data_IF_099275608547
#
_entry.id   IF_099275608547
#
_cell.length_a   1.000
_cell.length_b   1.000
_cell.length_c   1.000
_cell.angle_alpha   90.00
_cell.angle_beta   90.00
_cell.angle_gamma   90.00
#
_symmetry.space_group_name_H-M   'P 1'
#
loop_
_entity.id
_entity.type
_entity.pdbx_description
1 polymer ?
#
# COMPACT_ATOMS: atom_id res chain seq x y z
N UNK A 1 3.95 -13.51 -4.31
CA UNK A 1 4.95 -14.77 -4.11
C UNK A 1 5.38 -15.45 -3.05
N UNK A 2 5.84 -14.65 -1.75
CA UNK A 2 5.85 -14.92 -0.71
C UNK A 2 7.31 -15.05 -0.56
N UNK A 3 8.40 -14.41 -1.38
CA UNK A 3 9.92 -15.27 -1.38
C UNK A 3 10.18 -13.62 -0.62
N UNK A 4 11.44 -14.16 0.14
CA UNK A 4 11.61 -12.70 1.02
C UNK A 4 13.24 -12.73 0.94
N UNK A 5 13.54 -13.38 -0.09
CA UNK A 5 15.40 -13.08 -0.34
C UNK A 5 15.21 -12.79 -1.76
N UNK A 6 15.97 -11.78 -2.71
CA UNK A 6 16.39 -11.31 -3.99
C UNK A 6 18.04 -11.21 -3.86
N UNK A 7 18.59 -12.59 -5.04
CA UNK A 7 19.65 -12.54 -5.45
C UNK A 7 19.91 -11.89 -6.31
N UNK A 8 19.40 -10.94 -6.78
CA UNK A 8 19.82 -9.94 -7.58
C UNK A 8 19.21 -8.93 -7.80
N UNK A 9 19.56 -7.81 -8.25
CA UNK A 9 18.82 -6.41 -9.04
C UNK A 9 19.82 -5.48 -9.80
N UNK A 10 19.06 -5.60 -10.64
CA UNK A 10 19.46 -4.49 -12.13
C UNK A 10 18.87 -3.55 -12.10
N UNK A 11 19.70 -1.96 -11.67
CA UNK A 11 18.91 -0.68 -12.33
C UNK A 11 18.29 -0.80 -13.63
N UNK A 12 17.30 0.31 -13.92
CA UNK A 12 16.83 1.01 -15.15
C UNK A 12 16.38 2.02 -14.73
N UNK A 13 17.45 3.10 -15.59
CA UNK A 13 17.40 4.67 -15.47
C UNK A 13 17.32 5.41 -16.69
N UNK A 14 16.44 6.57 -16.49
CA UNK A 14 16.44 7.32 -17.37
C UNK A 14 16.79 8.86 -17.02
N UNK A 15 17.90 9.64 -17.45
CA UNK A 15 18.24 11.01 -17.25
C UNK A 15 17.08 11.76 -18.18
N UNK A 16 16.50 12.45 -17.75
CA UNK A 16 15.67 13.63 -18.27
C UNK A 16 16.90 14.59 -19.16
N UNK A 17 16.19 14.56 -20.76
CA UNK A 17 17.26 15.94 -21.62
C UNK A 17 16.69 16.80 -21.43
N UNK A 18 15.63 17.11 -20.19
CA UNK A 18 15.39 18.90 -19.93
C UNK A 18 16.02 18.91 -18.62
N UNK A 19 16.86 18.09 -18.19
CA UNK A 19 17.54 19.03 -16.57
C UNK A 19 18.88 19.55 -17.51
N UNK A 20 19.92 20.36 -16.32
CA UNK A 20 20.70 20.89 -16.69
C UNK A 20 21.64 19.79 -16.23
N UNK A 21 22.76 19.86 -16.70
CA UNK A 21 24.51 19.50 -16.32
C UNK A 21 24.45 19.48 -14.35
N UNK A 22 23.91 20.17 -14.08
CA UNK A 22 24.35 20.59 -12.47
C UNK A 22 23.10 19.79 -11.51
N UNK A 23 21.94 20.31 -12.53
CA UNK A 23 20.45 19.37 -11.95
C UNK A 23 20.71 17.99 -11.75
N UNK A 24 21.32 17.22 -12.88
CA UNK A 24 21.41 15.98 -13.45
C UNK A 24 22.67 15.39 -12.27
N UNK A 25 23.82 15.99 -12.28
CA UNK A 25 25.02 15.80 -11.26
C UNK A 25 24.69 15.90 -9.86
N UNK A 26 23.39 16.25 -9.44
CA UNK A 26 22.95 16.62 -7.87
C UNK A 26 21.52 15.36 -7.69
N UNK A 27 20.92 15.70 -8.63
CA UNK A 27 19.62 14.61 -8.63
C UNK A 27 20.03 13.42 -9.04
N UNK A 28 20.89 12.71 -9.98
CA UNK A 28 20.53 11.47 -10.22
C UNK A 28 21.66 10.25 -9.11
N UNK A 29 22.36 10.96 -8.47
CA UNK A 29 23.51 10.35 -7.75
C UNK A 29 22.38 10.35 -6.12
N UNK A 30 21.36 10.52 -6.03
CA UNK A 30 20.57 11.00 -4.85
C UNK A 30 19.40 9.68 -4.96
N UNK A 31 18.70 9.83 -6.23
CA UNK A 31 18.11 8.53 -7.25
C UNK A 31 18.38 7.37 -6.51
N UNK A 32 19.81 6.99 -6.84
CA UNK A 32 20.98 5.89 -7.50
C UNK A 32 21.46 5.49 -5.57
N UNK A 33 21.31 6.37 -4.99
CA UNK A 33 21.75 6.05 -3.25
C UNK A 33 20.28 5.45 -2.87
N UNK A 34 19.15 6.17 -3.01
CA UNK A 34 17.98 5.26 -2.26
C UNK A 34 17.40 4.01 -3.25
N UNK A 35 17.79 4.06 -4.04
CA UNK A 35 17.76 3.41 -5.10
C UNK A 35 18.64 1.45 -4.01
N UNK A 36 19.70 1.82 -4.27
CA UNK A 36 20.96 1.35 -3.17
C UNK A 36 20.27 1.19 -2.16
N UNK A 37 20.22 1.78 -1.55
CA UNK A 37 19.49 1.21 0.00
C UNK A 37 18.36 0.87 0.38
N UNK A 38 17.42 1.25 -0.65
CA UNK A 38 16.23 -0.13 -0.67
C UNK A 38 16.75 -1.61 -1.30
N UNK A 39 17.72 -1.55 -2.33
CA UNK A 39 18.26 -2.54 -2.65
C UNK A 39 18.60 -3.56 -0.76
N UNK A 40 19.67 -3.13 -0.20
CA UNK A 40 20.35 -2.97 1.28
C UNK A 40 19.09 -3.81 1.92
N UNK A 41 18.32 -2.69 2.30
CA UNK A 41 17.44 -3.01 2.92
C UNK A 41 16.71 -3.97 2.93
N UNK A 42 16.23 -4.70 1.17
CA UNK A 42 16.14 -6.06 0.73
C UNK A 42 17.09 -7.51 1.04
N UNK A 43 18.21 -6.74 1.59
CA UNK A 43 18.85 -7.87 1.70
C UNK A 43 19.85 -8.39 0.03
N UNK A 44 20.08 -7.35 -0.65
CA UNK A 44 20.17 -7.63 -1.73
C UNK A 44 21.25 -6.47 -2.46
N UNK A 45 22.09 -6.73 -3.35
CA UNK A 45 22.50 -5.31 -4.29
C UNK A 45 22.42 -5.22 -5.47
N UNK A 46 22.36 -3.40 -6.01
CA UNK A 46 22.68 -3.61 -7.32
C UNK A 46 23.53 -3.97 -8.25
N UNK A 47 23.69 -4.89 -9.19
CA UNK A 47 24.71 -5.25 -9.49
C UNK A 47 25.00 -4.98 -11.47
N UNK A 48 24.27 -4.17 -11.74
CA UNK A 48 24.25 -4.00 -12.79
C UNK A 48 23.15 -2.97 -13.05
N UNK A 49 22.72 -2.59 -14.80
CA UNK A 49 21.73 -1.72 -15.33
C UNK A 49 22.22 -1.07 -16.26
N UNK A 50 21.22 -0.05 -16.73
CA UNK A 50 21.14 0.45 -18.25
C UNK A 50 21.13 2.05 -17.94
N UNK A 51 21.74 2.97 -18.26
CA UNK A 51 21.24 4.12 -17.90
C UNK A 51 20.89 4.75 -19.27
N UNK A 52 19.78 5.70 -20.15
CA UNK A 52 19.79 6.24 -20.83
C UNK A 52 19.15 7.38 -21.06
N UNK A 53 19.41 8.52 -21.94
CA UNK A 53 19.12 9.61 -22.30
C UNK A 53 17.31 9.75 -22.44
N UNK A 54 16.35 10.11 -21.95
CA UNK A 54 14.99 9.92 -22.32
C UNK A 54 14.02 11.75 -22.22
N UNK A 55 12.75 11.85 -22.45
CA UNK A 55 12.47 12.97 -22.61
C UNK A 55 12.07 13.33 -21.01
N UNK A 56 11.86 12.32 -20.36
CA UNK A 56 11.02 12.10 -18.68
C UNK A 56 12.32 11.12 -17.96
N UNK A 57 12.22 11.41 -16.69
CA UNK A 57 13.24 10.36 -15.71
C UNK A 57 12.38 9.47 -15.96
N UNK A 58 12.77 8.23 -15.65
CA UNK A 58 12.41 6.63 -15.42
C UNK A 58 13.45 5.70 -14.38
N UNK A 59 12.70 5.51 -13.38
CA UNK A 59 13.27 4.58 -12.12
C UNK A 59 12.72 3.52 -11.98
N UNK A 60 13.39 2.37 -12.11
CA UNK A 60 13.08 1.04 -12.83
C UNK A 60 13.98 0.11 -12.52
N UNK A 61 13.38 -1.12 -12.06
CA UNK A 61 14.71 -2.58 -12.75
C UNK A 61 14.02 -3.94 -12.66
N UNK A 62 15.02 -4.78 -12.07
CA UNK A 62 14.52 -6.21 -12.25
C UNK A 62 15.13 -6.71 -10.50
N UNK A 63 14.35 -7.74 -10.23
CA UNK A 63 15.02 -8.24 -9.00
C UNK A 63 14.26 -9.27 -9.66
N UNK A 64 15.62 -10.26 -9.12
CA UNK A 64 15.47 -11.92 -9.94
C UNK A 64 16.22 -12.76 -8.01
N UNK A 65 15.11 -13.90 -8.02
CA UNK A 65 15.81 -15.04 -7.20
C UNK A 65 15.19 -16.25 -7.86
N UNK A 66 16.43 -17.11 -6.88
CA UNK A 66 16.57 -18.39 -7.46
C UNK A 66 15.83 -19.63 -6.32
N UNK A 67 14.60 -19.80 -6.32
CA UNK A 67 13.95 -20.70 -4.81
C UNK A 67 13.45 -21.95 -5.19
N UNK A 68 13.31 -22.67 -4.25
CA UNK A 68 12.73 -23.86 -3.87
C UNK A 68 11.76 -23.68 -4.10
N UNK A 69 10.89 -24.48 -4.12
CA UNK A 69 9.34 -24.85 -4.31
C UNK A 69 8.90 -24.61 -2.67
N UNK A 70 9.52 -24.21 -1.98
CA UNK A 70 9.25 -24.48 -0.55
C UNK A 70 9.27 -22.66 0.10
N UNK A 71 9.87 -22.21 -1.12
CA UNK A 71 10.22 -20.44 -0.70
C UNK A 71 9.42 -19.69 -1.49
N UNK A 72 8.32 -20.03 -1.99
CA UNK A 72 7.11 -19.67 -2.70
C UNK A 72 5.82 -20.10 -2.76
N UNK A 73 4.80 -19.07 -2.76
CA UNK A 73 3.34 -19.49 -2.98
C UNK A 73 2.89 -19.02 -4.17
N UNK A 74 2.43 -19.88 -4.18
CA UNK A 74 1.58 -19.90 -5.72
C UNK A 74 0.33 -19.05 -5.24
N UNK A 75 0.13 -17.98 -6.42
CA UNK A 75 -0.64 -16.98 -6.19
C UNK A 75 -2.46 -17.48 -6.58
N UNK A 76 -2.58 -18.96 -6.71
CA UNK A 76 -3.77 -19.77 -7.41
C UNK A 76 -4.88 -20.30 -6.75
N UNK A 77 -4.25 -20.53 -4.86
CA UNK A 77 -4.76 -21.57 -4.01
C UNK A 77 -5.93 -21.20 -3.02
N UNK A 78 -6.64 -19.56 -3.36
CA UNK A 78 -8.13 -19.33 -2.96
C UNK A 78 -8.67 -20.00 -2.84
N UNK A 79 -9.53 -20.22 -1.42
CA UNK A 79 -11.01 -21.27 -1.03
C UNK A 79 -11.73 -20.22 -0.50
N UNK A 80 -13.37 -20.29 -0.68
CA UNK A 80 -14.14 -19.78 -0.29
C UNK A 80 -14.26 -19.71 1.95
N UNK A 81 -14.30 -18.91 1.93
CA UNK A 81 -14.51 -18.49 3.47
C UNK A 81 -12.82 -17.71 4.23
N UNK A 82 -12.08 -17.70 3.02
CA UNK A 82 -10.92 -16.63 3.02
C UNK A 82 -11.03 -15.57 3.64
N UNK A 83 -9.55 -14.95 3.54
CA UNK A 83 -9.95 -13.50 4.16
C UNK A 83 -9.49 -12.91 3.49
N UNK A 84 -9.06 -11.33 2.86
CA UNK A 84 -8.62 -10.58 1.84
C UNK A 84 -7.99 -9.35 3.07
N UNK A 85 -6.57 -9.97 2.82
CA UNK A 85 -5.88 -8.60 3.88
C UNK A 85 -4.92 -7.45 3.28
N UNK A 86 -5.21 -6.47 3.55
CA UNK A 86 -4.41 -5.26 2.64
C UNK A 86 -2.88 -5.15 3.96
N UNK A 87 -1.77 -4.82 3.62
CA UNK A 87 -0.67 -4.14 4.19
C UNK A 87 -0.15 -2.60 4.29
N UNK A 88 -0.80 -1.83 3.03
CA UNK A 88 -0.77 -0.70 3.25
C UNK A 88 -1.68 -0.12 2.73
N UNK A 89 -2.03 1.35 3.39
CA UNK A 89 -3.27 2.23 3.24
C UNK A 89 -3.13 2.30 1.51
N UNK A 90 -4.13 2.66 1.01
CA UNK A 90 -4.42 3.08 0.06
C UNK A 90 -4.78 4.97 -0.16
N UNK A 91 -4.59 5.28 -1.78
CA UNK A 91 -4.33 6.42 -1.89
C UNK A 91 -3.33 7.30 -2.01
N UNK A 92 -2.07 6.80 -2.14
CA UNK A 92 -0.72 7.00 -2.56
C UNK A 92 -0.44 8.50 -3.74
N UNK A 93 -1.41 7.90 -4.78
CA UNK A 93 -1.41 8.82 -6.01
C UNK A 93 -2.10 10.05 -5.26
N UNK A 94 -3.52 10.14 -4.41
CA UNK A 94 -3.71 11.24 -4.44
C UNK A 94 -3.20 12.20 -3.45
N UNK A 95 -2.51 11.68 -2.50
CA UNK A 95 -1.59 12.15 -1.80
C UNK A 95 -0.24 13.21 -2.34
N UNK A 96 0.09 12.50 -2.93
CA UNK A 96 1.40 12.78 -3.97
C UNK A 96 0.64 14.35 -4.79
N UNK A 97 -0.15 13.58 -5.52
CA UNK A 97 -1.12 14.47 -6.25
C UNK A 97 -1.62 15.74 -5.81
N UNK A 98 -2.46 15.85 -4.67
CA UNK A 98 -2.41 17.00 -3.53
C UNK A 98 -1.56 17.50 -3.21
N UNK A 99 -0.48 17.29 -3.06
CA UNK A 99 0.93 17.40 -2.68
C UNK A 99 1.34 18.79 -3.86
N UNK A 100 1.83 18.09 -4.95
CA UNK A 100 1.98 18.94 -6.46
C UNK A 100 1.06 19.99 -6.96
N UNK A 101 -0.41 20.03 -6.24
CA UNK A 101 -1.22 20.88 -6.35
C UNK A 101 -0.95 21.95 -5.73
N UNK A 102 -0.13 22.20 -4.36
CA UNK A 102 0.10 22.92 -3.39
C UNK A 102 0.91 24.44 -4.12
N UNK A 103 1.61 24.11 -5.16
CA UNK A 103 2.30 24.56 -6.34
C UNK A 103 1.67 25.53 -7.40
N UNK A 104 0.42 25.38 -7.57
CA UNK A 104 -0.59 24.82 -9.02
C UNK A 104 -1.64 25.90 -8.56
N UNK A 105 -1.82 27.17 -8.32
CA UNK A 105 -3.08 27.69 -7.55
C UNK A 105 -4.33 27.68 -8.13
N UNK A 106 -4.60 26.98 -9.09
CA UNK A 106 -5.80 26.61 -10.12
C UNK A 106 -5.92 25.83 -9.40
N UNK A 107 -5.40 24.28 -9.66
CA UNK A 107 -5.28 23.14 -8.43
C UNK A 107 -5.79 23.44 -6.95
N UNK A 108 -5.00 24.51 -6.60
CA UNK A 108 -4.60 24.18 -4.86
C UNK A 108 -6.86 24.97 -4.46
N UNK A 109 -6.65 25.65 -4.99
CA UNK A 109 -8.11 26.35 -5.21
C UNK A 109 -9.53 25.20 -4.88
N UNK A 110 -9.30 24.04 -5.57
CA UNK A 110 -10.45 22.85 -6.10
C UNK A 110 -10.26 22.43 -4.31
N UNK A 111 -9.22 22.16 -3.69
CA UNK A 111 -9.40 21.18 -2.78
C UNK A 111 -8.90 22.00 -1.07
N UNK A 112 -8.30 23.34 -1.12
CA UNK A 112 -8.34 24.21 -0.11
C UNK A 112 -9.42 24.31 0.94
N UNK A 113 -10.71 23.85 0.22
CA UNK A 113 -11.52 23.90 1.11
C UNK A 113 -11.81 22.57 1.94
N UNK A 114 -11.34 22.03 1.92
CA UNK A 114 -11.53 20.31 2.32
C UNK A 114 -10.34 19.57 3.24
N UNK A 115 -8.97 20.38 2.81
CA UNK A 115 -7.89 19.95 3.22
C UNK A 115 -6.96 21.19 3.86
N UNK A 116 -6.29 21.23 4.77
CA UNK A 116 -4.87 22.17 4.98
C UNK A 116 -3.51 21.93 4.53
N UNK A 117 -2.62 23.15 4.20
CA UNK A 117 -1.44 22.41 3.98
C UNK A 117 -0.98 21.63 4.49
N UNK A 118 -0.70 21.86 5.58
CA UNK A 118 -0.10 20.76 6.60
C UNK A 118 -0.96 18.96 6.88
N UNK A 119 -2.01 19.37 6.17
CA UNK A 119 -2.60 18.16 6.49
C UNK A 119 -1.73 17.56 4.76
N UNK A 120 -2.24 18.14 3.90
CA UNK A 120 -1.88 17.40 2.45
C UNK A 120 0.48 17.34 2.78
N UNK A 121 0.97 18.14 3.42
CA UNK A 121 2.14 17.21 3.46
C UNK A 121 2.01 16.33 4.36
N UNK A 122 1.54 16.29 5.78
CA UNK A 122 1.67 14.95 6.30
C UNK A 122 1.05 13.37 5.69
N UNK A 123 0.30 13.72 4.94
CA UNK A 123 -0.26 12.96 3.80
C UNK A 123 0.42 12.34 2.71
N UNK A 124 1.35 13.50 2.22
CA UNK A 124 2.70 13.39 1.62
C UNK A 124 3.88 12.57 2.01
N UNK A 125 4.07 12.65 3.26
CA UNK A 125 5.39 12.37 3.67
C UNK A 125 4.66 11.02 4.24
N UNK A 126 3.38 10.46 4.95
CA UNK A 126 3.13 9.00 4.76
C UNK A 126 2.92 8.25 3.69
N UNK A 127 2.50 8.47 2.51
CA UNK A 127 2.74 8.51 1.11
C UNK A 127 3.92 7.70 1.11
N UNK A 128 5.32 8.60 1.00
CA UNK A 128 6.41 8.72 0.47
C UNK A 128 7.18 7.18 1.47
N UNK A 129 6.90 7.63 2.87
CA UNK A 129 7.15 6.43 4.15
C UNK A 129 6.67 4.96 3.67
N UNK A 130 5.21 4.93 3.26
CA UNK A 130 4.74 3.86 2.82
C UNK A 130 5.06 3.41 1.55
N UNK A 131 5.02 4.02 0.17
CA UNK A 131 5.69 3.36 -0.84
C UNK A 131 7.23 2.76 -0.50
N UNK A 132 7.97 3.40 0.26
CA UNK A 132 9.37 3.30 0.14
C UNK A 132 9.46 2.05 1.16
N UNK A 133 8.67 1.63 2.14
CA UNK A 133 8.42 0.82 3.00
C UNK A 133 8.54 -0.68 2.17
N UNK A 134 9.70 -2.18 2.41
CA UNK A 134 9.36 -3.11 1.57
C UNK A 134 8.29 -3.79 1.76
N UNK A 135 7.91 -4.76 1.01
CA UNK A 135 6.88 -5.90 1.86
C UNK A 135 7.08 -7.00 2.23
N UNK A 136 9.16 -7.01 1.88
CA UNK A 136 9.30 -8.31 2.65
C UNK A 136 9.49 -8.44 3.70
N UNK A 137 9.26 -8.46 4.87
CA UNK A 137 8.40 -8.83 5.96
C UNK A 137 6.75 -9.49 5.69
N UNK A 138 5.99 -8.41 4.98
CA UNK A 138 4.67 -9.19 4.81
C UNK A 138 4.95 -10.33 4.07
N UNK A 139 5.90 -10.52 3.07
CA UNK A 139 6.10 -11.92 2.32
C UNK A 139 6.66 -13.09 2.81
N UNK A 140 7.09 -12.68 3.87
CA UNK A 140 7.95 -13.39 5.19
C UNK A 140 6.70 -14.38 5.97
N UNK A 141 5.76 -13.60 6.58
CA UNK A 141 4.60 -13.57 7.18
C UNK A 141 3.59 -14.32 6.51
N UNK A 142 3.55 -14.55 5.32
CA UNK A 142 2.37 -15.34 4.41
C UNK A 142 2.63 -16.63 4.30
N UNK A 143 4.04 -16.85 4.78
CA UNK A 143 4.41 -18.80 4.12
C UNK A 143 3.90 -19.16 5.72
N UNK A 144 4.60 -18.39 7.05
CA UNK A 144 3.85 -18.82 8.64
C UNK A 144 2.69 -18.52 8.76
N UNK A 145 1.63 -17.72 7.95
CA UNK A 145 0.34 -18.00 8.15
C UNK A 145 -0.49 -18.59 7.24
N UNK A 146 0.24 -19.28 6.48
CA UNK A 146 -0.61 -20.09 5.33
C UNK A 146 -1.22 -19.47 4.28
N UNK A 147 -0.69 -18.24 4.23
CA UNK A 147 -1.25 -17.94 2.48
C UNK A 147 -1.66 -18.36 1.59
N UNK A 148 -2.72 -18.02 0.68
CA UNK A 148 -3.25 -19.27 -0.06
C UNK A 148 -3.02 -18.53 -1.28
N UNK A 149 -2.74 -17.39 -1.38
CA UNK A 149 -2.33 -16.51 -2.36
C UNK A 149 -2.20 -14.95 -2.18
N UNK A 150 -1.28 -13.92 -2.79
CA UNK A 150 -1.40 -12.33 -3.13
C UNK A 150 -1.07 -12.24 -4.45
N UNK A 151 -1.08 -10.83 -4.34
CA UNK A 151 -0.64 -9.84 -5.32
C UNK A 151 -0.49 -8.47 -4.54
N UNK A 152 0.45 -7.94 -5.21
CA UNK A 152 0.74 -6.56 -4.80
C UNK A 152 -0.43 -5.53 -5.29
N UNK A 153 -0.29 -4.25 -4.90
CA UNK A 153 -1.73 -3.37 -4.93
C UNK A 153 -0.52 -2.59 -5.62
N UNK A 154 -0.69 -2.22 -7.35
CA UNK A 154 0.06 -1.07 -7.58
C UNK A 154 -0.49 -0.32 -9.00
N UNK A 155 -0.31 -0.18 -10.06
CA UNK A 155 -0.88 1.16 -11.06
C UNK A 155 -1.99 0.83 -11.31
N UNK A 156 -2.59 -0.29 -11.28
CA UNK A 156 -4.29 -0.58 -11.80
C UNK A 156 -5.13 -0.39 -10.26
N UNK A 157 -4.71 -0.36 -9.33
CA UNK A 157 -5.52 -0.04 -7.85
C UNK A 157 -5.87 -1.23 -7.71
N UNK A 158 -6.30 -1.49 -6.26
CA UNK A 158 -6.77 -2.56 -5.45
C UNK A 158 -7.95 -3.35 -6.20
N UNK A 159 -8.87 -2.60 -7.08
CA UNK A 159 -9.79 -3.54 -7.87
C UNK A 159 -8.97 -4.71 -8.96
N UNK A 160 -8.39 -3.56 -9.30
CA UNK A 160 -7.87 -3.99 -10.84
C UNK A 160 -6.81 -5.25 -10.43
N UNK A 161 -6.01 -5.62 -9.60
CA UNK A 161 -4.68 -6.42 -8.92
C UNK A 161 -5.77 -7.53 -8.40
N UNK A 162 -6.99 -6.81 -7.34
CA UNK A 162 -7.80 -8.00 -6.70
C UNK A 162 -8.68 -8.77 -7.98
N UNK A 163 -8.87 -7.94 -9.21
CA UNK A 163 -10.01 -8.96 -10.78
C UNK A 163 -8.50 -10.08 -10.95
N UNK A 164 -7.35 -9.51 -11.31
CA UNK A 164 -5.89 -9.97 -12.02
C UNK A 164 -5.88 -11.81 -11.01
N UNK A 165 -5.72 -11.66 -9.78
CA UNK A 165 -5.51 -12.33 -8.67
C UNK A 165 -6.79 -13.53 -8.55
N UNK A 166 -8.03 -13.06 -8.33
CA UNK A 166 -9.48 -13.48 -8.30
C UNK A 166 -9.51 -14.69 -10.33
N UNK A 167 -9.01 -14.11 -11.05
CA UNK A 167 -8.64 -14.67 -12.35
C UNK A 167 -7.85 -15.95 -12.14
N UNK A 168 -7.21 -15.83 -11.20
CA UNK A 168 -5.85 -16.70 -11.45
C UNK A 168 -5.99 -17.92 -10.62
N UNK A 169 -6.91 -17.81 -9.64
CA UNK A 169 -7.50 -19.26 -9.01
C UNK A 169 -8.12 -20.44 -9.37
N UNK A 170 -7.58 -21.21 -8.61
CA UNK A 170 -8.24 -22.79 -9.80
C UNK A 170 -9.29 -23.01 -8.78
N UNK A 171 -9.91 -22.59 -8.15
CA UNK A 171 -11.11 -22.46 -7.77
C UNK A 171 -12.05 -21.96 -8.24
N UNK A 172 -13.24 -21.73 -8.41
CA UNK A 172 -14.16 -20.71 -8.69
C UNK A 172 -14.50 -20.03 -7.29
N UNK A 173 -13.65 -18.82 -7.07
CA UNK A 173 -14.14 -17.81 -6.21
C UNK A 173 -13.88 -16.58 -6.55
N UNK A 174 -15.10 -15.65 -5.68
CA UNK A 174 -14.83 -14.26 -6.09
C UNK A 174 -14.82 -13.26 -4.74
N UNK A 175 -13.87 -12.51 -5.29
CA UNK A 175 -13.28 -11.48 -3.87
C UNK A 175 -14.31 -10.15 -3.72
N UNK A 176 -14.82 -9.71 -2.67
CA UNK A 176 -15.27 -9.42 -2.26
C UNK A 176 -15.15 -8.18 -1.24
N UNK A 177 -14.38 -7.20 -1.57
CA UNK A 177 -14.28 -5.85 -0.95
C UNK A 177 -14.75 -5.08 -0.17
N UNK A 178 -14.97 -4.92 1.24
CA UNK A 178 -16.25 -4.44 1.72
C UNK A 178 -15.59 -3.40 2.90
N UNK A 179 -14.24 -3.22 3.02
CA UNK A 179 -13.92 -1.66 3.61
C UNK A 179 -12.13 -1.72 2.58
N UNK A 180 -12.04 0.17 2.90
CA UNK A 180 -10.52 0.73 2.40
C UNK A 180 -10.21 1.23 3.01
N UNK A 181 -8.87 0.75 3.85
CA UNK A 181 -8.00 1.58 4.56
C UNK A 181 -7.32 2.30 3.64
N UNK A 182 -7.73 3.73 3.66
CA UNK A 182 -7.00 5.14 3.16
C UNK A 182 -6.24 6.12 3.72
N UNK A 183 -5.38 6.51 3.53
CA UNK A 183 -4.25 7.79 3.89
C UNK A 183 -5.76 8.52 4.38
N UNK A 184 -5.48 9.17 5.33
CA UNK A 184 -6.42 10.15 6.21
C UNK A 184 -6.73 11.59 5.33
N UNK A 185 -7.69 11.93 4.78
CA UNK A 185 -8.06 13.18 4.20
C UNK A 185 -8.30 12.52 2.37
N UNK A 186 -7.91 11.96 2.28
CA UNK A 186 -7.38 11.82 0.62
C UNK A 186 -8.79 11.34 0.12
N UNK A 187 -9.70 10.59 0.77
CA UNK A 187 -10.88 9.80 0.55
C UNK A 187 -11.50 11.56 0.13
N UNK A 188 -11.43 12.50 1.34
CA UNK A 188 -12.01 13.85 0.62
C UNK A 188 -11.92 14.51 0.03
N UNK A 189 -10.06 14.42 -0.43
CA UNK A 189 -9.35 15.36 -1.79
C UNK A 189 -10.00 14.33 -2.83
N UNK A 190 -10.58 13.17 -2.97
CA UNK A 190 -11.11 12.80 -4.06
C UNK A 190 -12.68 12.14 -4.61
N UNK A 191 -13.16 12.97 -3.66
CA UNK A 191 -14.84 13.12 -3.36
C UNK A 191 -14.50 14.95 -4.15
N UNK A 192 -13.94 15.58 -3.39
CA UNK A 192 -13.76 17.30 -3.93
C UNK A 192 -13.23 17.31 -5.30
N UNK A 193 -12.50 16.08 -6.03
CA UNK A 193 -12.21 16.11 -7.19
C UNK A 193 -13.39 15.12 -7.89
N UNK A 194 -13.93 15.29 -7.45
CA UNK A 194 -15.72 14.62 -8.71
C UNK A 194 -15.47 13.02 -8.67
N UNK A 195 -14.71 12.80 -7.73
CA UNK A 195 -14.58 10.79 -7.65
C UNK A 195 -13.61 10.75 -9.11
N UNK A 196 -12.59 11.92 -9.60
CA UNK A 196 -11.78 11.62 -10.43
C UNK A 196 -10.58 11.14 -9.47
N UNK A 197 -9.86 9.54 -10.33
CA UNK A 197 -9.07 9.06 -9.73
C UNK A 197 -9.52 7.77 -9.25
N UNK A 198 -11.20 7.49 -8.69
CA UNK A 198 -11.47 6.06 -8.94
C UNK A 198 -11.03 5.53 -7.08
N UNK A 199 -10.42 6.48 -6.20
CA UNK A 199 -10.52 5.80 -5.14
C UNK A 199 -11.16 5.08 -4.47
N UNK A 200 -12.81 5.45 -4.88
CA UNK A 200 -13.67 4.79 -3.39
C UNK A 200 -14.02 3.31 -4.59
N UNK A 201 -13.83 3.51 -6.09
CA UNK A 201 -14.25 2.12 -6.44
C UNK A 201 -13.23 1.20 -6.46
N UNK A 202 -11.89 1.55 -5.92
CA UNK A 202 -10.88 1.09 -6.07
C UNK A 202 -9.70 0.37 -7.36
N UNK A 203 -10.12 2.03 -7.86
CA UNK A 203 -9.73 1.69 -9.27
C UNK A 203 -7.93 3.10 -9.20
N UNK A 204 -7.71 3.25 -8.60
CA UNK A 204 -7.27 4.41 -8.21
C UNK A 204 -5.53 3.94 -7.96
N UNK A 205 -4.77 4.43 -8.87
CA UNK A 205 -3.26 4.11 -9.75
C UNK A 205 -2.73 4.12 -7.79
N UNK A 206 -1.93 2.66 -7.38
CA UNK A 206 -0.93 3.17 -6.73
C UNK A 206 0.43 3.05 -6.80
N UNK A 207 1.31 3.38 -5.93
CA UNK A 207 3.05 3.01 -6.81
C UNK A 207 3.07 2.46 -5.20
N UNK A 208 3.95 1.81 -5.65
CA UNK A 208 4.89 0.52 -4.24
C UNK A 208 3.94 0.41 -2.91
N UNK A 209 2.67 -0.10 -3.50
CA UNK A 209 1.63 -0.23 -2.72
C UNK A 209 2.08 -1.77 -1.94
N UNK A 210 1.00 -1.69 -0.96
CA UNK A 210 1.04 -3.46 -0.10
C UNK A 210 0.37 -3.98 -0.95
N UNK A 211 0.61 -5.63 0.24
CA UNK A 211 0.45 -6.66 -0.28
C UNK A 211 -1.07 -6.75 -0.45
N UNK A 212 -2.22 -7.44 -1.31
CA UNK A 212 -3.52 -7.95 -1.04
C UNK A 212 -3.32 -9.46 -0.57
N UNK A 213 -3.23 -10.18 0.64
CA UNK A 213 -3.03 -11.35 0.39
C UNK A 213 -4.47 -12.13 1.22
N UNK A 214 -4.08 -13.19 0.16
CA UNK A 214 -5.60 -13.87 0.90
C UNK A 214 -5.42 -15.05 1.91
N UNK A 215 -5.56 -14.82 3.27
CA UNK A 215 -5.52 -16.07 4.13
C UNK A 215 -6.69 -16.52 4.99
N UNK A 216 -6.11 -17.68 5.33
CA UNK A 216 -7.33 -18.78 6.26
C UNK A 216 -8.34 -17.44 7.39
N UNK A 217 -9.11 -17.95 7.47
CA UNK A 217 -9.81 -16.50 8.04
C UNK A 217 -9.14 -16.72 9.56
N UNK A 218 -9.33 -18.15 10.10
CA UNK A 218 -8.65 -18.20 11.11
C UNK A 218 -6.85 -17.40 11.78
N UNK A 219 -6.24 -17.12 10.78
CA UNK A 219 -4.73 -16.87 10.70
C UNK A 219 -4.91 -15.32 10.64
N UNK A 220 -5.34 -14.53 9.32
CA UNK A 220 -5.54 -13.46 9.24
C UNK A 220 -5.12 -12.27 10.86
N UNK A 221 -6.32 -12.65 11.54
CA UNK A 221 -5.85 -11.50 12.63
C UNK A 221 -4.64 -11.49 13.76
N UNK A 222 -3.75 -12.80 13.49
CA UNK A 222 -2.86 -12.51 13.56
C UNK A 222 -1.52 -12.50 12.92
N UNK A 223 -1.79 -12.74 12.01
CA UNK A 223 -1.16 -12.16 10.68
C UNK A 223 -1.12 -10.73 10.32
N UNK A 224 -1.98 -10.13 11.21
CA UNK A 224 -2.02 -8.85 11.31
C UNK A 224 -1.52 -7.92 12.53
N UNK A 225 -1.82 -8.62 13.72
CA UNK A 225 -0.79 -8.51 14.69
C UNK A 225 0.85 -8.61 14.77
N UNK A 226 1.20 -9.82 13.85
CA UNK A 226 2.76 -9.89 13.54
C UNK A 226 3.14 -8.83 13.06
N UNK A 227 2.05 -8.44 12.55
CA UNK A 227 3.04 -7.27 11.80
C UNK A 227 2.67 -6.42 11.99
N UNK A 228 1.87 -5.74 13.04
CA UNK A 228 1.95 -4.40 13.88
C UNK A 228 2.95 -4.74 14.70
N UNK A 229 3.48 -5.99 15.22
CA UNK A 229 4.11 -6.25 16.74
C UNK A 229 5.51 -4.81 16.34
N UNK A 230 6.01 -4.46 17.35
CA UNK A 230 7.73 -3.71 17.67
C UNK A 230 8.45 -5.15 17.35
N UNK A 231 9.55 -4.92 16.43
CA UNK A 231 10.72 -5.06 16.00
C UNK A 231 10.53 -6.54 15.21
N UNK A 232 9.59 -7.29 14.50
CA UNK A 232 10.19 -7.90 13.21
C UNK A 232 9.36 -6.95 12.00
N UNK A 233 8.39 -5.75 12.10
CA UNK A 233 7.77 -5.55 11.22
C UNK A 233 7.88 -3.89 11.14
N UNK A 234 8.51 -3.40 11.33
CA UNK A 234 8.46 -1.54 11.79
C UNK A 234 6.86 -0.79 11.83
N UNK A 235 6.29 -1.82 12.73
CA UNK A 235 4.68 -1.42 13.36
C UNK A 235 3.88 -0.91 12.26
N UNK A 236 4.07 -1.96 11.22
CA UNK A 236 3.02 -1.66 9.78
C UNK A 236 1.46 -2.27 9.99
N UNK A 237 0.66 -1.62 9.56
CA UNK A 237 -0.72 -1.82 10.27
C UNK A 237 -1.14 -2.45 8.84
N UNK A 238 -2.10 -3.74 9.15
CA UNK A 238 -2.72 -4.37 7.99
C UNK A 238 -3.76 -4.35 8.45
N UNK A 239 -5.07 -4.66 7.56
CA UNK A 239 -6.58 -4.67 7.16
C UNK A 239 -7.25 -5.88 6.80
N UNK A 240 -7.94 -6.34 7.74
CA UNK A 240 -9.07 -7.36 6.47
C UNK A 240 -10.17 -6.53 5.72
N UNK A 241 -9.91 -6.45 4.38
CA UNK A 241 -10.92 -5.42 3.57
C UNK A 241 -11.84 -6.69 2.67
N UNK A 242 -11.46 -7.31 3.27
CA UNK A 242 -12.85 -8.28 2.15
C UNK A 242 -12.80 -9.84 2.79
N UNK A 243 -13.87 -10.49 2.22
CA UNK A 243 -13.61 -11.88 1.68
C UNK A 243 -13.54 -12.57 0.22
N UNK A 244 -13.82 -13.62 0.42
CA UNK A 244 -13.20 -14.79 -0.50
C UNK A 244 -14.92 -15.56 -0.52
N UNK A 245 -15.50 -15.19 -1.69
CA UNK A 245 -16.77 -15.92 -1.59
C UNK A 245 -16.68 -16.89 -2.67
N UNK A 246 -17.69 -18.45 -2.52
CA UNK A 246 -18.08 -18.89 -4.11
C UNK A 246 -18.61 -18.03 -4.72
N UNK A 247 -17.68 -18.41 -6.20
CA UNK A 247 -18.36 -17.19 -7.53
C UNK A 247 -17.50 -17.28 -8.52
N UNK A 248 -17.96 -16.24 -9.60
CA UNK A 248 -17.06 -16.63 -10.95
C UNK A 248 -15.30 -15.66 -10.42
N UNK A 249 -14.73 -16.10 -11.14
CA UNK A 249 -13.00 -15.87 -10.87
C UNK A 249 -13.02 -13.91 -11.00
N UNK A 250 -13.57 -13.55 -10.38
CA UNK A 250 -13.76 -12.02 -10.38
C UNK A 250 -13.23 -11.24 -9.17
N UNK A 251 -13.52 -10.16 -8.54
CA UNK A 251 -13.51 -9.15 -7.60
C UNK A 251 -14.45 -8.08 -8.24
N UNK A 252 -14.70 -7.58 -7.04
CA UNK A 252 -15.61 -6.26 -6.78
C UNK A 252 -15.58 -5.80 -5.50
N UNK A 253 -15.35 -3.92 -5.64
CA UNK A 253 -15.82 -3.42 -4.03
C UNK A 253 -17.05 -3.47 -4.00
N UNK A 254 -18.00 -2.75 -3.09
CA UNK A 254 -19.12 -3.13 -2.45
C UNK A 254 -19.76 -1.60 -3.01
N UNK A 255 -21.20 -1.39 -3.20
CA UNK A 255 -21.39 -0.25 -3.34
C UNK A 255 -21.31 1.20 -2.48
N UNK A 256 -21.39 0.80 -1.70
CA UNK A 256 -20.77 1.48 -0.03
C UNK A 256 -19.36 0.88 0.69
N UNK A 257 -18.31 0.78 0.31
CA UNK A 257 -16.81 0.59 0.86
C UNK A 257 -17.13 1.39 2.02
N UNK A 258 -17.21 0.78 3.73
CA UNK A 258 -16.50 1.23 4.46
C UNK A 258 -14.84 1.96 4.56
N UNK A 259 -14.51 3.22 4.77
CA UNK A 259 -13.55 3.79 4.74
C UNK A 259 -13.37 3.82 5.83
N UNK A 260 -11.86 3.16 5.85
CA UNK A 260 -11.07 3.31 7.27
C UNK A 260 -10.03 4.41 7.25
N UNK A 261 -10.29 5.29 7.78
CA UNK A 261 -9.15 6.64 8.20
C UNK A 261 -7.60 5.99 8.39
N UNK A 262 -6.33 6.36 8.05
CA UNK A 262 -5.20 6.03 8.30
C UNK A 262 -4.85 7.29 8.47
N UNK A 263 -4.30 7.47 9.78
CA UNK A 263 -3.36 8.66 10.20
C UNK A 263 -2.31 8.54 9.84
N UNK A 264 -1.59 10.18 9.07
CA UNK A 264 -0.16 9.80 9.13
C UNK A 264 0.86 9.37 10.36
N UNK A 265 1.80 8.52 10.30
CA UNK A 265 2.48 8.44 11.47
C UNK A 265 3.26 10.11 12.04
N UNK A 266 3.52 10.41 12.65
CA UNK A 266 3.34 11.25 13.35
C UNK A 266 2.34 12.28 13.41
N UNK A 267 1.36 12.46 13.08
CA UNK A 267 0.21 13.33 13.46
C UNK A 267 -0.34 13.43 14.86
N UNK A 268 -0.90 14.47 15.52
CA UNK A 268 -1.03 14.35 16.55
C UNK A 268 -2.10 13.57 17.32
N UNK A 269 -2.12 13.15 17.99
CA UNK A 269 -3.41 11.55 18.37
C UNK A 269 -4.71 12.61 18.47
N UNK A 270 -5.63 12.42 18.17
CA UNK A 270 -6.72 13.10 18.46
C UNK A 270 -7.21 12.76 20.11
N UNK A 271 -7.42 14.05 21.01
CA UNK A 271 -8.13 13.61 21.90
C UNK A 271 -9.26 12.31 21.69
N UNK A 272 -9.39 11.06 22.26
CA UNK A 272 -10.99 10.58 21.83
C UNK A 272 -11.57 11.15 22.85
N UNK A 273 -12.97 10.98 22.27
CA UNK A 273 -14.38 11.67 22.28
C UNK A 273 -14.67 11.43 23.36
N UNK A 274 -14.89 12.02 24.75
CA UNK A 274 -14.77 12.19 25.98
C UNK A 274 -15.58 10.86 26.52
N UNK A 275 -14.51 9.40 27.11
CA UNK A 275 -15.12 8.34 27.75
C UNK A 275 -16.07 8.74 28.73
N UNK A 276 -17.37 7.88 28.17
CA UNK A 276 -18.33 7.52 29.05
C UNK A 276 -17.56 7.75 31.04
N UNK A 277 -18.27 8.61 31.41
CA UNK A 277 -17.45 7.59 32.77
C UNK A 277 -17.80 7.03 33.61
N UNK A 278 -17.18 5.92 34.65
CA UNK A 278 -17.55 5.08 34.74
C UNK A 278 -18.36 5.46 35.90
N UNK A 279 -19.18 4.03 36.02
CA UNK A 279 -20.46 3.73 36.89
C UNK A 279 -20.31 4.03 38.35
N UNK A 280 -21.18 5.09 38.97
CA UNK A 280 -20.42 5.31 40.52
C UNK A 280 -20.58 4.13 41.13
N UNK A 281 -20.20 3.77 41.88
CA UNK A 281 -20.15 2.54 43.29
C UNK A 281 -21.38 2.71 43.65
N UNK A 282 -22.23 1.77 44.31
CA UNK A 282 -23.38 1.97 44.94
C UNK A 282 -23.29 2.32 46.59
N UNK A 283 -23.92 3.42 46.97
CA UNK A 283 -24.55 4.35 48.08
C UNK A 283 -24.63 2.76 49.07
N UNK A 284 -24.05 2.68 50.25
CA UNK A 284 -24.43 1.57 50.99
C UNK A 284 -25.69 2.47 51.78
N UNK A 285 -26.70 1.90 52.33
CA UNK A 285 -27.85 2.52 53.43
C UNK A 285 -27.42 2.51 54.47
N UNK A 286 -27.76 3.88 55.00
CA UNK A 286 -27.43 3.75 56.83
C UNK A 286 -29.72 3.08 57.02
#
# INVERSE_FOLDING_TARGET
MGVTECDNVLMLLSVSQRMTEEERDKVMPLIIQGFRDAAEDGGTSVTGGQTVLNPWVIVGGVATAVCQSSEFIMPDSAVPGDVLVLTKPLGTHMAVTAHQWLDIPERWNKIKLVVTREEVELAYQEAVSSMATLNRTAAGLMRAFGAHAATDVTGFGVLGHARALAAQQRLDVAFVIHNLPVIAKMAAVSKACGGRGGLLQGTAPETSGGLLVVLPRAQAARFCAELKAPGRAEGLQAWIVGVVEKGPRGARVIDKPRLIEVPPRGAPLRPDSPGTPPPEPPRAPF
#
